data_IF_373245011980
#
_entry.id   IF_373245011980
#
_cell.length_a   1.000
_cell.length_b   1.000
_cell.length_c   1.000
_cell.angle_alpha   90.00
_cell.angle_beta   90.00
_cell.angle_gamma   90.00
#
_symmetry.space_group_name_H-M   'P 1'
#
loop_
_entity.id
_entity.type
_entity.pdbx_description
1 polymer ?
#
# COMPACT_ATOMS: atom_id res chain seq x y z
N UNK A 1 31.78 11.00 62.05
CA UNK A 1 30.44 10.93 62.46
C UNK A 1 29.83 12.03 62.15
N UNK A 2 29.25 11.81 60.69
CA UNK A 2 27.72 11.82 59.83
C UNK A 2 27.54 13.37 59.74
N UNK A 3 26.82 13.62 57.97
CA UNK A 3 26.48 12.24 58.04
C UNK A 3 25.44 13.33 56.98
N UNK A 4 25.22 13.21 55.34
CA UNK A 4 24.22 13.53 54.33
C UNK A 4 23.15 14.23 55.14
N UNK A 5 22.56 15.50 54.06
CA UNK A 5 21.90 15.40 53.34
C UNK A 5 21.80 16.89 52.32
N UNK A 6 21.53 16.43 51.04
CA UNK A 6 20.79 17.26 49.59
C UNK A 6 20.01 17.70 49.91
N UNK A 7 19.53 18.82 49.97
CA UNK A 7 18.70 19.26 49.26
C UNK A 7 18.42 19.94 47.79
N UNK A 8 17.65 18.93 46.85
CA UNK A 8 17.62 19.26 45.80
C UNK A 8 15.64 19.96 45.25
N UNK A 9 15.63 20.97 45.03
CA UNK A 9 14.52 21.34 44.90
C UNK A 9 14.27 22.03 43.98
N UNK A 10 14.52 21.46 42.34
CA UNK A 10 13.36 22.10 41.44
C UNK A 10 13.46 23.39 40.66
N UNK A 11 14.14 23.51 39.58
CA UNK A 11 13.55 23.80 38.43
C UNK A 11 12.35 24.29 38.49
N UNK A 12 11.59 25.29 38.14
CA UNK A 12 11.01 25.51 36.78
C UNK A 12 10.66 27.37 36.86
N UNK A 13 10.84 27.70 36.09
CA UNK A 13 10.45 29.33 35.88
C UNK A 13 10.60 29.08 34.28
N UNK A 14 8.70 28.93 33.74
CA UNK A 14 8.18 29.61 32.90
C UNK A 14 8.46 29.15 31.61
N UNK A 15 7.64 28.46 30.36
CA UNK A 15 7.31 28.15 29.68
C UNK A 15 6.43 29.73 29.45
N UNK A 16 6.90 30.95 29.05
CA UNK A 16 6.42 32.11 28.49
C UNK A 16 4.55 31.65 28.08
N UNK A 17 3.85 32.27 28.74
CA UNK A 17 2.22 32.45 29.11
C UNK A 17 2.81 32.56 26.93
N UNK A 18 1.99 31.63 26.09
CA UNK A 18 1.29 31.80 24.75
C UNK A 18 -0.21 32.56 25.21
N UNK A 19 -0.19 33.69 24.99
CA UNK A 19 -1.05 34.44 25.35
C UNK A 19 -2.57 34.21 24.98
N UNK A 20 -3.67 33.58 25.83
CA UNK A 20 -4.53 32.24 25.13
C UNK A 20 -5.16 33.46 24.70
N UNK A 21 -6.25 33.82 23.80
CA UNK A 21 -7.12 34.62 23.86
C UNK A 21 -8.86 33.86 24.62
N UNK A 22 -9.07 34.98 25.18
CA UNK A 22 -9.77 33.63 26.51
C UNK A 22 -10.96 33.20 26.20
N UNK A 23 -10.62 31.89 25.70
CA UNK A 23 -11.98 31.27 24.82
C UNK A 23 -11.35 29.88 24.99
N UNK A 24 -12.24 28.85 25.33
CA UNK A 24 -12.32 27.47 25.58
C UNK A 24 -13.12 26.97 23.85
N UNK A 25 -12.46 25.83 23.23
CA UNK A 25 -13.00 25.36 22.45
C UNK A 25 -13.36 24.32 22.58
N UNK A 26 -14.57 23.81 22.28
CA UNK A 26 -15.51 23.01 22.30
C UNK A 26 -15.50 22.08 20.90
N UNK A 27 -14.95 20.78 20.36
CA UNK A 27 -14.91 20.33 19.30
C UNK A 27 -15.65 19.09 19.45
N UNK A 28 -16.59 18.35 18.92
CA UNK A 28 -17.44 17.20 18.68
C UNK A 28 -17.14 16.89 16.95
N UNK A 29 -16.49 15.50 17.13
CA UNK A 29 -16.47 15.07 16.06
C UNK A 29 -17.06 13.08 15.42
N UNK A 30 -18.02 13.82 14.60
CA UNK A 30 -18.59 12.88 13.63
C UNK A 30 -18.04 12.51 12.75
N UNK A 31 -19.06 10.98 12.16
CA UNK A 31 -18.19 10.28 10.85
C UNK A 31 -18.25 11.61 9.52
N UNK A 32 -19.63 12.31 10.13
CA UNK A 32 -19.46 13.66 8.98
C UNK A 32 -19.96 14.65 9.29
N UNK A 33 -19.67 15.13 10.26
CA UNK A 33 -19.94 16.47 10.73
C UNK A 33 -19.05 16.70 12.22
N UNK A 34 -18.44 18.40 12.28
CA UNK A 34 -17.80 18.65 12.94
C UNK A 34 -18.23 19.71 13.94
N UNK A 35 -18.88 19.62 14.81
CA UNK A 35 -19.98 20.83 15.95
C UNK A 35 -18.51 21.00 16.73
N UNK A 36 -18.67 22.57 16.70
CA UNK A 36 -17.34 23.34 17.23
C UNK A 36 -18.38 24.44 18.12
N UNK A 37 -17.65 24.94 18.90
CA UNK A 37 -17.90 26.09 20.00
C UNK A 37 -17.35 26.71 20.74
N UNK A 38 -17.39 28.03 20.76
CA UNK A 38 -16.18 28.94 21.12
C UNK A 38 -16.94 29.45 22.38
N UNK A 39 -16.18 29.84 23.50
CA UNK A 39 -17.02 29.93 24.77
C UNK A 39 -16.25 30.54 25.55
N UNK A 40 -16.27 32.09 25.77
CA UNK A 40 -14.92 33.33 26.29
C UNK A 40 -15.36 32.84 27.89
N UNK A 41 -14.00 32.97 28.44
CA UNK A 41 -13.50 31.67 29.48
C UNK A 41 -14.06 33.33 30.82
N UNK A 42 -14.15 34.39 30.33
CA UNK A 42 -14.68 35.42 31.36
C UNK A 42 -15.73 36.27 30.73
N UNK A 43 -17.03 35.55 31.09
CA UNK A 43 -18.34 36.66 30.26
C UNK A 43 -18.36 37.85 30.01
N UNK A 44 -18.82 38.68 28.88
CA UNK A 44 -19.18 40.08 28.77
C UNK A 44 -20.54 40.85 29.50
N UNK A 45 -21.06 39.44 29.17
CA UNK A 45 -22.68 39.63 29.29
C UNK A 45 -23.34 40.18 28.21
N UNK A 46 -22.33 40.44 26.91
CA UNK A 46 -22.96 41.09 25.67
C UNK A 46 -23.60 40.50 24.87
N UNK A 47 -23.87 39.46 24.94
CA UNK A 47 -24.85 38.38 24.00
C UNK A 47 -24.07 37.57 23.17
N UNK A 48 -22.46 37.85 24.03
CA UNK A 48 -21.53 37.40 22.48
C UNK A 48 -20.58 36.43 22.96
N UNK A 49 -21.00 35.59 24.14
CA UNK A 49 -19.75 34.74 25.05
C UNK A 49 -19.78 33.30 24.51
N UNK A 50 -20.54 33.01 23.72
CA UNK A 50 -20.87 31.98 22.97
C UNK A 50 -21.11 32.03 21.16
N UNK A 51 -19.78 31.39 20.67
CA UNK A 51 -20.31 31.60 18.99
C UNK A 51 -20.17 29.97 18.62
N UNK A 52 -20.71 29.31 17.79
CA UNK A 52 -20.09 28.10 17.60
C UNK A 52 -21.18 27.34 15.41
N UNK A 53 -20.91 26.30 15.96
CA UNK A 53 -21.77 25.86 14.35
C UNK A 53 -21.48 24.40 14.19
N UNK A 54 -21.39 23.71 13.08
CA UNK A 54 -21.64 22.55 12.60
C UNK A 54 -21.20 22.49 11.04
N UNK A 55 -19.42 22.01 10.57
CA UNK A 55 -19.28 21.65 9.66
C UNK A 55 -19.91 20.15 9.09
N UNK A 56 -20.74 20.09 7.86
CA UNK A 56 -21.08 18.65 7.51
C UNK A 56 -19.99 18.88 6.57
N UNK A 57 -19.76 17.42 6.32
CA UNK A 57 -18.68 17.48 4.83
C UNK A 57 -19.24 15.96 4.29
N UNK A 58 -19.11 15.20 3.32
CA UNK A 58 -19.47 14.10 2.79
C UNK A 58 -19.26 13.24 3.30
N UNK A 59 -19.85 12.00 3.45
CA UNK A 59 -18.89 10.70 3.80
C UNK A 59 -17.72 10.63 3.33
N UNK A 60 -16.48 9.91 4.32
CA UNK A 60 -15.31 9.50 3.29
C UNK A 60 -15.46 8.13 2.78
N UNK A 61 -16.59 7.41 3.32
CA UNK A 61 -16.80 5.97 2.05
C UNK A 61 -17.68 6.27 1.14
N UNK A 62 -17.81 5.67 0.23
CA UNK A 62 -18.87 5.81 -0.95
C UNK A 62 -20.12 4.19 -0.49
N UNK A 63 -21.14 4.68 -0.48
CA UNK A 63 -22.03 3.68 -0.25
C UNK A 63 -22.44 3.40 -1.23
N UNK A 64 -21.80 2.28 -2.20
CA UNK A 64 -22.36 1.61 -3.11
C UNK A 64 -22.64 0.29 -2.76
N UNK A 65 -23.63 -0.66 -2.82
CA UNK A 65 -24.46 -1.72 -2.43
C UNK A 65 -24.77 -2.32 -0.85
N UNK A 66 -25.10 -0.98 -0.01
CA UNK A 66 -24.92 -1.57 1.22
C UNK A 66 -23.79 -2.08 1.70
N UNK A 67 -22.54 -1.64 0.69
CA UNK A 67 -21.03 -1.65 1.05
C UNK A 67 -20.62 -0.69 1.29
N UNK A 68 -19.77 -0.15 2.89
CA UNK A 68 -19.15 1.23 2.77
C UNK A 68 -17.27 0.76 2.15
N UNK A 69 -17.24 1.28 0.89
CA UNK A 69 -15.95 1.29 0.29
C UNK A 69 -15.51 2.28 0.15
N UNK A 70 -14.06 2.46 1.09
CA UNK A 70 -13.18 4.02 1.12
C UNK A 70 -13.05 4.10 -0.52
N UNK A 71 -13.30 5.27 -0.80
CA UNK A 71 -13.14 5.94 -1.96
C UNK A 71 -11.71 6.01 -2.70
N UNK A 72 -10.94 5.41 -2.18
CA UNK A 72 -9.32 5.15 -2.46
C UNK A 72 -9.41 3.55 -2.39
N UNK A 73 -10.21 2.69 -2.24
CA UNK A 73 -10.08 1.17 -2.60
C UNK A 73 -9.39 0.99 -4.31
N UNK A 74 -10.16 1.21 -4.99
CA UNK A 74 -10.55 1.14 -6.23
C UNK A 74 -9.30 1.82 -6.85
N UNK A 75 -8.97 2.69 -6.59
CA UNK A 75 -7.41 3.31 -6.76
C UNK A 75 -6.32 2.53 -6.28
N UNK A 76 -6.60 1.87 -5.22
CA UNK A 76 -5.61 0.92 -4.69
C UNK A 76 -5.56 -0.21 -5.70
N UNK A 77 -6.32 -1.04 -5.73
CA UNK A 77 -6.70 -1.58 -6.90
C UNK A 77 -6.05 -2.14 -7.97
N UNK A 78 -6.58 -0.68 -8.71
CA UNK A 78 -6.02 -0.58 -10.16
C UNK A 78 -4.69 -0.48 -9.90
N UNK A 79 -4.21 0.62 -8.79
CA UNK A 79 -2.15 0.61 -9.14
C UNK A 79 -1.92 -1.07 -8.60
N UNK A 80 -2.59 -1.43 -8.08
CA UNK A 80 -1.88 -3.07 -7.51
C UNK A 80 -2.13 -4.05 -9.50
N UNK A 81 -3.24 -3.88 -9.84
CA UNK A 81 -3.15 -4.62 -11.26
C UNK A 81 -1.87 -4.18 -11.80
N UNK A 82 -1.74 -2.57 -11.98
CA UNK A 82 -1.09 -2.37 -12.87
C UNK A 82 0.59 -2.57 -12.78
N UNK A 83 1.09 -2.73 -11.47
CA UNK A 83 2.49 -2.98 -10.75
C UNK A 83 2.18 -4.65 -11.31
N UNK A 84 1.21 -5.63 -10.72
CA UNK A 84 1.20 -6.58 -11.27
C UNK A 84 1.43 -7.08 -12.73
N UNK A 85 0.83 -6.77 -13.61
CA UNK A 85 1.23 -6.09 -15.04
C UNK A 85 2.60 -6.70 -15.20
N UNK A 86 3.26 -4.97 -14.94
CA UNK A 86 4.79 -4.84 -15.56
C UNK A 86 5.40 -5.64 -15.08
N UNK A 87 5.52 -5.80 -13.76
CA UNK A 87 6.12 -7.25 -13.00
C UNK A 87 5.93 -8.46 -14.17
N UNK A 88 4.88 -9.09 -14.17
CA UNK A 88 4.86 -9.84 -15.11
C UNK A 88 5.14 -9.64 -16.49
N UNK A 89 5.31 -8.92 -17.17
CA UNK A 89 6.19 -8.50 -18.10
C UNK A 89 7.57 -8.41 -18.31
N UNK A 90 8.09 -8.09 -17.80
CA UNK A 90 9.57 -7.45 -17.07
C UNK A 90 10.13 -9.06 -17.05
N UNK A 91 9.48 -9.65 -16.24
CA UNK A 91 9.73 -11.64 -16.02
C UNK A 91 9.89 -11.69 -16.97
N UNK A 92 8.74 -12.09 -17.53
CA UNK A 92 8.66 -12.62 -19.11
C UNK A 92 9.62 -12.51 -20.02
N UNK A 93 10.29 -10.96 -20.22
CA UNK A 93 11.29 -10.48 -21.00
C UNK A 93 12.61 -10.80 -20.61
N UNK A 94 12.92 -10.72 -19.35
CA UNK A 94 13.92 -11.33 -18.70
C UNK A 94 14.34 -12.64 -18.97
N UNK A 95 13.02 -13.77 -18.62
CA UNK A 95 13.48 -15.24 -19.02
C UNK A 95 13.50 -15.29 -20.57
N UNK A 96 13.06 -15.21 -21.34
CA UNK A 96 12.99 -14.87 -22.83
C UNK A 96 14.84 -14.44 -23.30
N UNK A 97 15.12 -12.89 -22.52
CA UNK A 97 16.97 -13.03 -22.64
C UNK A 97 17.76 -13.52 -21.95
N UNK A 98 17.61 -14.22 -21.01
CA UNK A 98 18.70 -15.43 -20.03
C UNK A 98 18.12 -16.87 -21.12
N UNK A 99 17.00 -17.13 -21.51
CA UNK A 99 16.92 -18.36 -22.70
C UNK A 99 17.72 -18.11 -23.59
N UNK A 100 17.77 -17.19 -24.29
CA UNK A 100 18.64 -16.53 -25.53
C UNK A 100 20.15 -16.81 -25.21
N UNK A 101 20.45 -16.07 -23.93
CA UNK A 101 21.72 -16.22 -23.64
C UNK A 101 22.56 -17.48 -23.62
N UNK A 102 21.54 -18.46 -22.99
CA UNK A 102 21.96 -19.84 -22.86
C UNK A 102 22.16 -20.81 -23.46
N UNK A 103 21.62 -20.00 -25.11
CA UNK A 103 21.33 -20.96 -26.39
C UNK A 103 20.00 -22.25 -26.15
N UNK A 104 19.53 -21.51 -25.28
CA UNK A 104 17.71 -22.60 -25.30
C UNK A 104 17.12 -22.23 -26.41
N UNK A 105 16.83 -20.75 -26.80
CA UNK A 105 15.76 -20.03 -27.86
C UNK A 105 17.19 -19.67 -29.15
N UNK A 106 16.59 -19.34 -29.89
CA UNK A 106 17.99 -18.76 -30.98
C UNK A 106 17.82 -17.03 -30.56
N UNK A 107 18.61 -16.45 -30.68
CA UNK A 107 19.62 -15.27 -30.81
C UNK A 107 18.49 -14.66 -31.43
N UNK A 108 18.68 -12.85 -31.23
CA UNK A 108 18.23 -11.85 -32.12
C UNK A 108 18.47 -11.83 -33.19
N UNK A 109 18.38 -11.72 -34.55
CA UNK A 109 16.38 -11.22 -34.98
C UNK A 109 15.47 -12.43 -35.01
N UNK A 110 16.06 -14.15 -34.80
CA UNK A 110 14.99 -14.88 -35.31
C UNK A 110 13.87 -15.30 -34.25
N UNK A 111 13.10 -15.58 -35.00
CA UNK A 111 11.36 -15.74 -34.07
C UNK A 111 11.56 -16.89 -33.57
N UNK A 112 10.38 -16.82 -32.61
CA UNK A 112 10.57 -17.89 -31.35
C UNK A 112 9.20 -18.22 -31.43
N UNK A 113 8.21 -18.14 -32.16
CA UNK A 113 6.45 -18.51 -32.55
C UNK A 113 6.62 -20.15 -32.30
N UNK A 114 7.70 -20.72 -33.19
CA UNK A 114 7.68 -22.08 -33.43
C UNK A 114 7.25 -22.91 -32.06
N UNK A 115 8.24 -22.49 -30.91
CA UNK A 115 8.57 -22.56 -29.18
C UNK A 115 6.89 -22.48 -29.06
N UNK A 116 6.15 -21.84 -29.30
CA UNK A 116 4.79 -21.19 -28.72
C UNK A 116 3.74 -21.85 -29.03
N UNK A 117 3.80 -22.34 -30.23
CA UNK A 117 2.86 -23.42 -30.68
C UNK A 117 3.29 -25.39 -30.27
N UNK A 118 4.38 -25.80 -29.60
CA UNK A 118 4.66 -26.60 -28.91
C UNK A 118 3.36 -26.44 -27.21
N UNK A 119 3.32 -27.43 -27.15
CA UNK A 119 2.37 -28.13 -26.03
C UNK A 119 3.14 -28.07 -25.06
N UNK A 120 3.23 -27.32 -23.94
CA UNK A 120 3.67 -26.94 -22.87
C UNK A 120 3.40 -28.20 -21.74
N UNK A 121 2.67 -28.55 -21.97
CA UNK A 121 2.06 -30.10 -20.85
C UNK A 121 2.76 -31.08 -21.42
N UNK A 122 2.82 -31.37 -22.65
CA UNK A 122 3.33 -32.07 -23.17
C UNK A 122 4.62 -32.52 -23.16
N UNK A 123 5.72 -31.01 -23.30
CA UNK A 123 6.97 -30.80 -23.39
C UNK A 123 7.27 -30.90 -21.93
N UNK A 124 6.42 -30.94 -20.53
CA UNK A 124 6.79 -30.83 -19.04
C UNK A 124 6.51 -32.25 -18.53
N UNK A 125 5.51 -33.66 -19.30
CA UNK A 125 5.45 -34.55 -18.76
C UNK A 125 6.82 -35.00 -19.45
N UNK A 126 7.17 -34.96 -20.72
CA UNK A 126 7.93 -35.83 -21.76
C UNK A 126 9.68 -36.04 -20.88
N UNK A 127 9.68 -34.29 -20.56
CA UNK A 127 11.25 -33.98 -20.19
C UNK A 127 11.41 -34.52 -18.70
N UNK A 128 10.22 -35.66 -17.93
CA UNK A 128 10.45 -36.32 -17.03
C UNK A 128 11.16 -37.36 -16.92
N UNK A 129 11.01 -38.15 -17.96
CA UNK A 129 11.81 -39.69 -18.63
C UNK A 129 12.50 -39.50 -20.05
N UNK A 130 12.67 -38.38 -20.41
CA UNK A 130 13.54 -38.73 -21.62
C UNK A 130 13.91 -36.85 -21.66
N UNK A 131 15.27 -36.74 -23.22
CA UNK A 131 15.99 -35.80 -22.64
C UNK A 131 15.05 -34.86 -24.10
N UNK A 132 14.83 -33.63 -23.73
CA UNK A 132 13.77 -32.63 -24.25
C UNK A 132 15.39 -31.76 -25.66
N UNK A 133 14.96 -31.27 -26.75
CA UNK A 133 15.38 -30.38 -27.51
C UNK A 133 15.11 -29.02 -26.84
N UNK A 134 16.33 -28.43 -27.21
CA UNK A 134 16.41 -27.09 -26.27
C UNK A 134 15.44 -25.98 -26.69
N UNK A 135 14.57 -26.08 -27.66
CA UNK A 135 13.67 -25.05 -27.61
C UNK A 135 12.36 -25.95 -26.69
N UNK A 136 12.61 -27.51 -26.71
CA UNK A 136 10.79 -27.91 -26.28
C UNK A 136 11.15 -27.81 -24.71
N UNK A 137 12.75 -27.49 -23.97
CA UNK A 137 12.69 -27.04 -22.78
C UNK A 137 12.58 -25.76 -22.19
N UNK A 138 12.95 -24.92 -23.61
CA UNK A 138 12.76 -23.57 -23.27
C UNK A 138 11.31 -23.42 -23.04
N UNK A 139 10.42 -23.96 -23.91
CA UNK A 139 8.93 -24.04 -24.20
C UNK A 139 8.11 -24.24 -22.43
N UNK A 140 8.78 -25.37 -21.83
CA UNK A 140 7.87 -26.04 -20.19
C UNK A 140 8.41 -24.78 -19.41
N UNK A 141 9.72 -23.66 -19.12
CA UNK A 141 10.41 -23.17 -18.51
C UNK A 141 9.66 -21.72 -18.58
N UNK A 142 9.32 -21.70 -19.99
CA UNK A 142 8.51 -20.34 -20.37
C UNK A 142 7.22 -20.22 -19.52
N UNK A 143 6.40 -22.06 -19.59
CA UNK A 143 5.30 -22.04 -19.12
C UNK A 143 4.83 -21.84 -17.67
N UNK A 144 6.08 -22.86 -17.02
CA UNK A 144 6.14 -22.81 -15.47
C UNK A 144 6.36 -21.47 -15.38
N UNK A 145 7.42 -20.18 -15.57
CA UNK A 145 7.23 -18.93 -14.89
C UNK A 145 5.67 -18.20 -15.51
N UNK A 146 5.08 -18.64 -16.80
CA UNK A 146 3.90 -17.78 -16.34
C UNK A 146 2.96 -18.39 -15.53
N UNK A 147 3.37 -19.52 -15.31
CA UNK A 147 1.94 -20.60 -14.15
C UNK A 147 2.86 -21.12 -12.97
N UNK A 148 4.11 -19.81 -12.38
CA UNK A 148 4.14 -20.02 -10.84
C UNK A 148 3.64 -20.59 -9.68
N UNK A 149 2.08 -20.62 -9.85
CA UNK A 149 1.60 -20.79 -8.49
C UNK A 149 1.68 -19.55 -7.45
N UNK A 150 1.16 -19.91 -6.24
CA UNK A 150 1.06 -18.82 -5.46
C UNK A 150 2.40 -19.03 -3.97
N UNK A 151 3.10 -18.19 -3.69
CA UNK A 151 4.09 -18.62 -2.89
C UNK A 151 3.66 -17.75 -1.56
N UNK A 152 3.31 -18.62 -0.15
CA UNK A 152 3.21 -17.97 1.16
C UNK A 152 4.28 -16.40 0.90
N UNK A 153 3.57 -15.39 1.79
CA UNK A 153 4.63 -14.44 2.17
C UNK A 153 5.19 -14.13 3.35
N UNK A 154 4.33 -15.31 3.81
CA UNK A 154 4.56 -15.45 5.27
C UNK A 154 5.15 -16.49 6.04
N UNK A 155 5.99 -17.35 5.13
CA UNK A 155 7.31 -18.34 5.42
C UNK A 155 8.12 -17.95 4.53
N UNK A 156 8.25 -16.56 4.64
CA UNK A 156 9.44 -16.10 3.04
C UNK A 156 10.60 -15.38 4.36
#
# INVERSE_FOLDING_TARGET
MEGHTLDQTTVTTEAQNAQTSGYALGLDVGSNSIGWMLVREIPRGDGKDVVGGVRIFPAATATEKNTEKSKTADRRAARGMRRQHDRRSRRRRRLTYVLREIGLLPPKPEPIDFVYALDPWECRARGLDERLEKHELARALIHLAQRRGFKSNRQA
#
